data_IF_499917605483
#
_entry.id   IF_499917605483
#
_cell.length_a   1.000
_cell.length_b   1.000
_cell.length_c   1.000
_cell.angle_alpha   90.00
_cell.angle_beta   90.00
_cell.angle_gamma   90.00
#
_symmetry.space_group_name_H-M   'P 1'
#
loop_
_entity.id
_entity.type
_entity.pdbx_description
1 polymer ?
#
# COMPACT_ATOMS: atom_id res chain seq x y z
N UNK A 1 -3.37 -39.99 -28.65
CA UNK A 1 -3.94 -40.41 -26.93
C UNK A 1 -2.05 -39.83 -26.72
N UNK A 2 -1.94 -38.32 -26.33
CA UNK A 2 -0.64 -37.81 -26.38
C UNK A 2 -1.01 -36.00 -25.78
N UNK A 3 -2.24 -35.72 -25.27
CA UNK A 3 -3.19 -34.44 -25.24
C UNK A 3 -3.91 -34.10 -23.80
N UNK A 4 -3.36 -35.30 -23.08
CA UNK A 4 -4.29 -35.46 -21.76
C UNK A 4 -3.37 -35.40 -20.44
N UNK A 5 -2.11 -35.19 -20.86
CA UNK A 5 -0.97 -34.32 -19.37
C UNK A 5 -0.40 -33.63 -19.08
N UNK A 6 -0.62 -32.72 -20.38
CA UNK A 6 -0.43 -30.75 -19.44
C UNK A 6 -1.08 -30.37 -19.15
N UNK A 7 -2.25 -30.29 -18.45
CA UNK A 7 -3.50 -29.58 -17.87
C UNK A 7 -2.97 -29.87 -16.39
N UNK A 8 -2.73 -30.53 -15.79
CA UNK A 8 -2.15 -30.77 -14.52
C UNK A 8 -1.39 -30.39 -13.50
N UNK A 9 -0.08 -29.40 -14.26
CA UNK A 9 1.03 -28.75 -13.23
C UNK A 9 0.69 -27.11 -12.84
N UNK A 10 -0.16 -26.93 -13.79
CA UNK A 10 -0.48 -25.26 -13.79
C UNK A 10 -1.43 -24.96 -12.17
N UNK A 11 -1.93 -25.79 -11.74
CA UNK A 11 -2.95 -25.48 -10.38
C UNK A 11 -1.91 -25.43 -9.36
N UNK A 12 -1.16 -24.76 -9.32
CA UNK A 12 0.15 -23.44 -8.50
C UNK A 12 -1.39 -22.43 -8.25
N UNK A 13 -2.20 -22.81 -7.08
CA UNK A 13 -2.81 -21.98 -5.71
C UNK A 13 -2.28 -20.87 -6.26
N UNK A 14 -3.71 -20.54 -7.84
CA UNK A 14 -4.27 -18.77 -7.77
C UNK A 14 -4.72 -18.56 -6.54
N UNK A 15 -3.94 -17.67 -5.72
CA UNK A 15 -4.32 -17.05 -4.46
C UNK A 15 -5.77 -16.28 -5.03
N UNK A 16 -7.23 -16.61 -4.66
CA UNK A 16 -8.16 -16.29 -4.81
C UNK A 16 -8.07 -14.82 -4.05
N UNK A 17 -7.56 -13.74 -5.04
CA UNK A 17 -7.32 -12.23 -4.57
C UNK A 17 -8.38 -11.61 -4.24
N UNK A 18 -9.69 -11.60 -4.40
CA UNK A 18 -10.97 -11.19 -3.72
C UNK A 18 -11.33 -11.62 -2.39
N UNK A 19 -10.91 -13.22 -2.51
CA UNK A 19 -11.38 -13.45 -0.83
C UNK A 19 -9.82 -13.48 -0.33
N UNK A 20 -9.12 -13.39 -0.36
CA UNK A 20 -7.71 -12.52 0.51
C UNK A 20 -8.17 -11.13 0.25
N UNK A 21 -8.66 -10.75 -0.12
CA UNK A 21 -9.24 -9.10 -0.26
C UNK A 21 -9.89 -8.56 0.71
N UNK A 22 -10.98 -9.09 0.81
CA UNK A 22 -12.08 -9.53 2.24
C UNK A 22 -11.54 -10.48 3.48
N UNK A 23 -10.52 -11.07 3.19
CA UNK A 23 -10.06 -11.58 4.76
C UNK A 23 -9.06 -10.55 5.29
N UNK A 24 -8.14 -9.72 4.78
CA UNK A 24 -7.62 -8.50 4.77
C UNK A 24 -8.55 -7.53 5.35
N UNK A 25 -9.27 -6.94 4.77
CA UNK A 25 -10.37 -5.76 5.59
C UNK A 25 -11.07 -6.31 6.52
N UNK A 26 -11.54 -7.83 6.83
CA UNK A 26 -12.18 -8.17 7.54
C UNK A 26 -11.66 -8.07 8.85
N UNK A 27 -10.41 -8.41 8.76
CA UNK A 27 -9.24 -8.48 9.78
C UNK A 27 -8.61 -7.58 10.73
N UNK A 28 -8.65 -6.47 9.63
CA UNK A 28 -8.51 -4.77 9.94
C UNK A 28 -9.10 -4.24 10.42
N UNK A 29 -10.93 -4.52 10.18
CA UNK A 29 -12.36 -3.79 10.73
C UNK A 29 -12.08 -4.29 11.77
N UNK A 30 -12.40 -5.46 12.21
CA UNK A 30 -12.77 -6.61 13.28
C UNK A 30 -11.41 -5.82 14.39
N UNK A 31 -10.29 -5.91 14.38
CA UNK A 31 -9.25 -5.73 15.07
C UNK A 31 -9.65 -4.19 15.15
N UNK A 32 -9.61 -3.58 14.11
CA UNK A 32 -9.66 -2.04 14.76
C UNK A 32 -11.25 -1.64 15.68
N UNK A 33 -12.42 -2.37 15.40
CA UNK A 33 -13.65 -2.65 16.52
C UNK A 33 -13.37 -3.18 17.76
N UNK A 34 -12.61 -4.11 17.60
CA UNK A 34 -12.17 -5.26 19.12
C UNK A 34 -11.33 -4.26 19.79
N UNK A 35 -10.26 -3.25 19.47
CA UNK A 35 -9.54 -2.30 19.84
C UNK A 35 -10.12 -0.80 20.52
N UNK A 36 -11.01 -0.49 19.54
CA UNK A 36 -11.95 0.30 20.23
C UNK A 36 -12.93 0.02 21.29
N UNK A 37 -13.80 -1.39 21.31
CA UNK A 37 -14.32 -1.39 22.55
C UNK A 37 -13.47 -1.96 24.08
N UNK A 38 -12.50 -2.33 23.46
CA UNK A 38 -11.37 -3.25 24.87
C UNK A 38 -10.74 -1.51 25.54
N UNK A 39 -10.44 -0.48 24.55
CA UNK A 39 -10.39 0.72 25.04
C UNK A 39 -11.28 1.74 25.77
N UNK A 40 -12.27 1.33 24.88
CA UNK A 40 -13.75 1.99 25.48
C UNK A 40 -14.06 1.70 26.92
N UNK A 41 -14.24 0.37 27.46
CA UNK A 41 -15.04 -0.73 28.33
C UNK A 41 -13.37 -0.13 29.32
N UNK A 42 -12.06 -0.10 29.56
CA UNK A 42 -10.65 0.32 29.83
C UNK A 42 -10.76 1.89 30.32
N UNK A 43 -11.02 2.73 29.67
CA UNK A 43 -11.30 3.97 29.65
C UNK A 43 -12.47 4.37 30.73
N UNK A 44 -13.38 3.52 30.49
CA UNK A 44 -14.70 3.60 31.20
C UNK A 44 -14.72 3.35 33.22
N UNK A 45 -14.07 1.72 32.86
CA UNK A 45 -13.61 1.02 34.29
C UNK A 45 -12.71 2.43 34.57
N UNK A 46 -11.20 2.96 33.83
CA UNK A 46 -10.72 3.52 34.24
C UNK A 46 -11.05 5.13 35.01
N UNK A 47 -11.79 5.59 34.34
CA UNK A 47 -12.58 6.86 34.48
C UNK A 47 -11.28 7.70 33.86
N UNK A 48 -10.50 7.12 32.60
CA UNK A 48 -9.87 7.93 31.36
C UNK A 48 -10.32 8.61 30.96
N UNK A 49 -10.64 9.91 29.74
CA UNK A 49 -11.18 10.60 29.39
C UNK A 49 -10.15 10.51 27.95
N UNK A 50 -8.74 10.44 28.39
CA UNK A 50 -8.02 9.77 27.32
C UNK A 50 -8.05 8.45 26.68
N UNK A 51 -8.09 7.78 27.78
CA UNK A 51 -8.64 6.28 26.39
C UNK A 51 -10.15 6.14 26.36
N UNK A 52 -10.82 7.03 26.46
CA UNK A 52 -12.24 6.84 25.36
C UNK A 52 -11.88 8.15 23.88
N UNK A 53 -10.73 8.85 24.38
CA UNK A 53 -9.94 9.67 22.81
C UNK A 53 -9.52 9.02 22.29
N UNK A 54 -8.67 7.76 22.92
CA UNK A 54 -8.16 6.36 22.24
C UNK A 54 -9.03 5.88 21.51
N UNK A 55 -10.44 5.45 21.72
CA UNK A 55 -11.46 4.39 21.48
C UNK A 55 -11.80 4.84 20.64
N UNK A 56 -12.13 6.40 20.57
CA UNK A 56 -12.85 6.89 19.64
C UNK A 56 -12.00 7.37 18.00
N UNK A 57 -10.68 7.30 18.12
CA UNK A 57 -9.56 7.01 17.41
C UNK A 57 -9.58 5.92 16.36
N UNK A 58 -9.44 5.02 17.44
CA UNK A 58 -9.41 3.71 16.50
C UNK A 58 -10.39 3.15 15.96
N UNK A 59 -11.94 3.17 16.46
CA UNK A 59 -12.82 3.52 15.52
C UNK A 59 -13.25 4.02 14.19
N UNK A 60 -12.40 5.49 14.37
CA UNK A 60 -11.97 6.13 12.86
C UNK A 60 -11.48 5.54 12.17
N UNK A 61 -10.42 4.55 12.47
CA UNK A 61 -9.14 3.79 11.77
C UNK A 61 -10.06 2.58 11.35
N UNK A 62 -11.21 2.28 11.31
CA UNK A 62 -12.18 1.48 10.60
C UNK A 62 -12.72 2.54 9.62
N UNK A 63 -12.28 3.67 9.13
CA UNK A 63 -12.48 4.21 8.01
C UNK A 63 -11.60 4.31 6.95
N UNK A 64 -10.62 4.21 7.50
CA UNK A 64 -9.17 4.57 6.70
C UNK A 64 -9.30 2.48 5.91
N UNK A 65 -8.91 1.70 6.55
CA UNK A 65 -9.29 0.00 6.38
C UNK A 65 -10.64 -0.29 5.01
N UNK A 66 -11.61 0.60 5.49
CA UNK A 66 -12.68 0.65 4.63
C UNK A 66 -12.51 1.25 3.36
N UNK A 67 -11.72 2.67 2.71
CA UNK A 67 -11.72 3.28 2.25
C UNK A 67 -10.46 2.18 1.41
N UNK A 68 -9.33 2.01 2.11
CA UNK A 68 -8.50 0.61 1.57
C UNK A 68 -8.94 -0.46 0.60
N UNK A 69 -10.11 -0.93 1.68
CA UNK A 69 -11.27 -2.08 0.81
C UNK A 69 -11.57 -1.82 -0.13
N UNK A 70 -12.44 -0.49 -0.09
CA UNK A 70 -13.39 -0.08 -1.34
C UNK A 70 -12.36 0.29 -2.77
N UNK A 71 -11.11 0.62 -2.27
CA UNK A 71 -10.32 1.42 -3.41
C UNK A 71 -9.43 -0.12 -3.97
N UNK A 72 -9.45 -1.16 -3.52
CA UNK A 72 -8.68 -2.28 -4.51
C UNK A 72 -10.03 -2.49 -4.58
N UNK A 73 -10.93 -3.40 -4.01
CA UNK A 73 -12.32 -3.38 -4.74
C UNK A 73 -12.89 -2.91 -6.03
N UNK A 74 -12.50 -1.64 -6.05
CA UNK A 74 -12.75 -0.85 -7.52
C UNK A 74 -11.63 -1.20 -8.23
N UNK A 75 -10.73 -1.17 -8.19
CA UNK A 75 -9.25 -1.62 -9.10
C UNK A 75 -9.83 -2.65 -9.73
N UNK A 76 -10.35 -3.86 -8.98
CA UNK A 76 -10.40 -5.44 -9.33
C UNK A 76 -11.48 -5.77 -10.71
N UNK A 77 -12.44 -3.94 -10.81
CA UNK A 77 -13.18 -3.87 -12.20
C UNK A 77 -12.39 -3.67 -13.18
N UNK A 78 -13.11 -5.13 -13.93
CA UNK A 78 -12.79 -4.80 -15.66
C UNK A 78 -12.92 -3.30 -16.33
N UNK A 79 -12.13 -3.25 -17.66
CA UNK A 79 -12.57 -2.65 -18.17
C UNK A 79 -14.23 -1.99 -18.79
N UNK A 80 -14.68 -0.90 -18.39
CA UNK A 80 -16.10 -0.20 -19.17
C UNK A 80 -15.52 1.21 -20.20
N UNK A 81 -17.37 0.88 -20.55
CA UNK A 81 -17.30 1.97 -21.25
C UNK A 81 -16.97 3.28 -20.93
N UNK A 82 -16.99 3.67 -19.65
CA UNK A 82 -16.27 4.84 -18.88
C UNK A 82 -14.41 4.98 -18.43
N UNK A 83 -14.50 3.43 -18.05
CA UNK A 83 -12.84 3.29 -17.97
C UNK A 83 -12.51 2.44 -19.22
N UNK A 84 -12.06 2.78 -20.33
CA UNK A 84 -12.06 1.62 -21.21
C UNK A 84 -10.42 0.84 -21.09
N UNK A 85 -9.47 1.21 -20.25
CA UNK A 85 -8.25 0.77 -19.92
C UNK A 85 -8.38 0.34 -18.31
N UNK A 86 -9.39 0.09 -17.66
CA UNK A 86 -9.43 -0.54 -16.80
C UNK A 86 -9.44 0.51 -15.27
N UNK A 87 -9.71 0.23 -14.20
CA UNK A 87 -10.05 0.31 -12.99
C UNK A 87 -8.86 0.62 -12.06
N UNK A 88 -7.70 -0.03 -12.24
CA UNK A 88 -6.47 -0.44 -11.35
C UNK A 88 -5.82 1.41 -11.04
N UNK A 89 -5.99 2.65 -11.51
CA UNK A 89 -5.53 3.52 -10.97
C UNK A 89 -6.46 4.06 -9.71
N UNK A 90 -8.09 3.21 -9.65
CA UNK A 90 -8.32 4.01 -8.12
C UNK A 90 -7.39 3.29 -7.53
N UNK A 91 -6.62 2.24 -6.96
CA UNK A 91 -5.82 2.23 -5.98
C UNK A 91 -4.70 3.12 -5.48
N UNK A 92 -4.10 3.61 -6.46
CA UNK A 92 -3.45 4.61 -6.38
C UNK A 92 -3.72 6.02 -5.61
N UNK A 93 -5.18 6.33 -6.55
CA UNK A 93 -5.69 7.58 -5.85
C UNK A 93 -6.42 7.11 -4.33
N UNK A 94 -6.76 5.57 -3.85
CA UNK A 94 -7.02 5.44 -2.48
C UNK A 94 -5.67 5.52 -1.79
N UNK A 95 -4.72 4.97 -2.06
CA UNK A 95 -3.62 5.33 -1.45
C UNK A 95 -3.07 7.01 -1.54
N UNK A 96 -3.12 7.64 -2.44
CA UNK A 96 -3.20 9.01 -2.52
C UNK A 96 -3.71 9.55 -0.92
N UNK A 97 -5.27 9.25 -0.91
CA UNK A 97 -6.31 9.53 0.03
C UNK A 97 -5.69 9.08 1.72
N UNK A 98 -5.17 7.61 1.29
CA UNK A 98 -4.64 7.27 2.72
C UNK A 98 -3.28 8.06 3.52
N UNK A 99 -2.16 8.67 2.31
CA UNK A 99 -1.77 8.93 2.61
C UNK A 99 -1.66 10.44 2.93
N UNK A 100 -2.77 11.53 2.66
CA UNK A 100 -3.31 12.80 2.93
C UNK A 100 -3.96 12.47 4.32
N UNK A 101 -4.80 11.48 4.67
CA UNK A 101 -4.98 10.95 6.32
C UNK A 101 -3.94 10.50 6.93
N UNK A 102 -2.91 10.19 6.80
CA UNK A 102 -1.82 10.05 7.45
C UNK A 102 -1.18 11.02 8.01
N UNK A 103 -0.63 12.29 6.70
CA UNK A 103 -0.23 13.37 6.27
C UNK A 103 -1.04 14.31 7.87
N UNK A 104 -1.97 14.11 7.70
CA UNK A 104 -3.01 15.10 8.62
C UNK A 104 -3.04 14.73 10.38
N UNK A 105 -2.75 13.30 10.18
CA UNK A 105 -2.56 12.48 11.84
C UNK A 105 -1.03 13.50 12.52
N UNK A 106 -0.03 13.37 11.56
CA UNK A 106 1.33 13.64 11.93
C UNK A 106 1.42 14.97 12.07
N UNK A 107 0.59 16.07 11.05
CA UNK A 107 0.30 17.04 11.63
C UNK A 107 -0.34 17.97 12.79
N UNK A 108 -1.76 16.77 12.86
CA UNK A 108 -2.35 17.29 14.29
C UNK A 108 -1.11 16.41 15.50
N UNK A 109 -0.63 15.64 15.75
CA UNK A 109 0.36 15.67 16.64
C UNK A 109 1.29 16.97 16.76
N UNK A 110 2.27 16.68 15.61
CA UNK A 110 2.90 17.95 15.91
C UNK A 110 2.37 19.09 16.27
N UNK A 111 1.24 19.81 15.67
CA UNK A 111 0.65 20.84 16.47
C UNK A 111 0.25 20.85 18.09
N UNK A 112 -0.38 19.76 18.28
CA UNK A 112 -0.50 19.64 19.95
C UNK A 112 0.75 19.42 20.83
N UNK A 113 1.92 19.26 20.46
CA UNK A 113 3.22 18.71 20.43
C UNK A 113 3.80 20.33 20.72
N UNK A 114 3.57 21.06 20.00
CA UNK A 114 4.38 22.35 19.93
C UNK A 114 3.58 23.01 21.27
N UNK A 115 2.16 23.06 20.93
CA UNK A 115 1.28 24.23 21.73
C UNK A 115 1.63 23.56 22.90
N UNK A 116 1.78 21.82 23.93
CA UNK A 116 2.15 21.98 25.02
C UNK A 116 3.36 21.81 25.17
N UNK A 117 4.59 22.20 24.33
CA UNK A 117 5.34 22.77 24.83
C UNK A 117 5.57 24.60 24.47
N UNK A 118 5.10 25.50 24.20
CA UNK A 118 4.39 26.67 24.05
C UNK A 118 4.17 27.01 25.40
N UNK A 119 2.60 26.43 25.71
CA UNK A 119 2.25 26.24 27.19
C UNK A 119 2.68 26.60 28.25
N UNK A 120 3.60 25.49 28.00
CA UNK A 120 4.12 24.92 29.29
C UNK A 120 3.03 24.10 30.17
N UNK A 121 1.72 23.52 29.27
CA UNK A 121 0.83 22.98 30.64
C UNK A 121 1.30 21.17 30.68
N UNK A 122 2.49 21.15 30.70
CA UNK A 122 3.48 19.78 30.88
C UNK A 122 3.15 18.84 32.14
N UNK A 123 2.49 20.22 33.37
CA UNK A 123 1.75 20.04 34.52
C UNK A 123 0.99 19.19 35.52
N UNK A 124 0.03 18.81 34.72
CA UNK A 124 -1.13 18.17 34.94
C UNK A 124 -1.76 16.88 34.24
N UNK A 125 -1.49 15.88 33.85
CA UNK A 125 -1.48 14.65 33.45
C UNK A 125 -1.52 14.04 35.14
N UNK A 126 -2.50 13.54 34.81
CA UNK A 126 -3.16 12.21 36.11
C UNK A 126 -2.75 10.73 35.89
N UNK A 127 -1.46 10.57 36.83
CA UNK A 127 -0.66 9.45 36.54
C UNK A 127 -1.64 8.36 36.12
N UNK A 128 -1.53 7.47 34.52
CA UNK A 128 -2.46 6.63 34.28
C UNK A 128 -2.75 5.33 35.22
N UNK A 129 -3.92 5.06 34.57
CA UNK A 129 -3.86 3.35 35.60
C UNK A 129 -3.51 2.32 35.20
N UNK A 130 -3.53 1.44 36.27
CA UNK A 130 -2.92 0.01 35.47
C UNK A 130 -3.84 -0.46 34.22
N UNK A 131 -4.59 0.14 34.53
CA UNK A 131 -5.54 -1.06 33.06
C UNK A 131 -5.69 -0.12 32.30
N UNK A 132 -4.86 1.40 32.00
CA UNK A 132 -5.08 2.31 30.83
C UNK A 132 -3.84 1.54 30.36
N UNK A 133 -2.64 1.23 30.94
CA UNK A 133 -1.52 1.12 31.05
C UNK A 133 -1.34 -0.20 29.98
N UNK A 134 -1.92 -1.57 30.79
CA UNK A 134 -2.22 -2.54 30.34
C UNK A 134 -2.41 -2.34 28.94
N UNK A 135 -4.31 -1.94 28.40
CA UNK A 135 -4.88 -1.65 27.31
C UNK A 135 -3.77 -0.79 26.30
N UNK A 136 -2.91 -0.14 26.51
CA UNK A 136 -1.97 0.80 25.52
C UNK A 136 -0.55 -0.43 25.39
N UNK A 137 -0.31 -0.90 25.82
CA UNK A 137 0.37 -1.82 25.42
C UNK A 137 -0.12 -3.21 24.73
N UNK A 138 -1.48 -3.62 25.16
CA UNK A 138 -2.26 -4.09 24.00
C UNK A 138 -2.27 -4.15 23.02
N UNK A 139 -2.73 -2.62 22.58
CA UNK A 139 -3.25 -1.67 21.59
C UNK A 139 -2.36 -1.73 20.35
N UNK A 140 -0.80 -1.07 20.66
CA UNK A 140 0.43 -1.69 20.56
C UNK A 140 0.33 -2.67 19.75
N UNK A 141 0.27 -3.68 20.22
CA UNK A 141 0.81 -5.25 20.00
C UNK A 141 -0.02 -5.38 19.15
N UNK A 142 -1.38 -5.14 18.94
CA UNK A 142 -2.42 -5.58 18.05
C UNK A 142 -2.32 -4.76 16.69
N UNK A 143 -1.69 -3.21 16.80
CA UNK A 143 -1.63 -2.94 15.64
C UNK A 143 -0.23 -3.32 14.90
N UNK A 144 0.59 -3.47 15.59
CA UNK A 144 2.23 -3.90 15.25
C UNK A 144 1.80 -4.97 14.34
N UNK A 145 0.79 -6.15 14.81
CA UNK A 145 0.50 -7.31 14.26
C UNK A 145 -0.30 -7.30 13.21
N UNK A 146 -1.22 -6.08 12.99
CA UNK A 146 -1.82 -5.60 11.63
C UNK A 146 -1.50 -5.14 11.04
N UNK A 147 -0.34 -4.29 11.06
CA UNK A 147 1.10 -3.93 10.21
C UNK A 147 1.59 -4.86 9.38
N UNK A 148 2.14 -5.97 10.24
CA UNK A 148 2.56 -7.10 9.53
C UNK A 148 2.27 -7.85 8.58
N UNK A 149 0.46 -8.28 9.19
CA UNK A 149 -0.36 -9.05 8.54
C UNK A 149 -1.17 -8.36 6.86
N UNK A 150 -0.85 -6.96 7.28
CA UNK A 150 -2.05 -6.23 5.78
C UNK A 150 -0.54 -5.76 4.79
N UNK A 151 0.83 -6.22 5.21
CA UNK A 151 1.98 -5.40 4.47
C UNK A 151 2.10 -6.65 3.69
N UNK A 152 2.05 -7.80 4.68
CA UNK A 152 2.47 -9.01 3.85
C UNK A 152 1.04 -9.52 2.48
N UNK A 153 0.23 -9.29 2.73
CA UNK A 153 -1.16 -9.42 2.03
C UNK A 153 -0.81 -8.48 0.57
N UNK A 154 -0.62 -7.17 1.17
CA UNK A 154 -0.72 -5.72 0.05
C UNK A 154 0.67 -6.31 -0.59
N UNK A 155 1.96 -6.77 -0.29
CA UNK A 155 2.72 -7.00 -1.37
C UNK A 155 2.57 -8.40 -1.57
N UNK A 156 1.85 -9.68 -1.71
CA UNK A 156 1.12 -10.96 -1.71
C UNK A 156 0.39 -10.27 -3.00
N UNK A 157 -0.30 -9.12 -3.27
CA UNK A 157 -1.45 -8.88 -3.80
C UNK A 157 -0.93 -7.35 -5.28
N UNK A 158 0.22 -7.19 -4.45
CA UNK A 158 1.04 -5.94 -5.06
C UNK A 158 0.40 -4.32 -5.10
N UNK A 159 -0.34 -4.66 -3.63
CA UNK A 159 -1.58 -3.47 -3.32
C UNK A 159 -1.15 -2.03 -2.88
N UNK A 160 -1.15 -1.11 -3.47
CA UNK A 160 -0.38 0.31 -2.68
C UNK A 160 -1.56 0.76 -1.89
N UNK A 161 -2.54 0.36 -1.79
CA UNK A 161 -3.81 1.13 -1.08
C UNK A 161 -3.52 -0.14 0.17
N UNK A 162 -3.36 -1.39 0.11
CA UNK A 162 -2.92 -2.02 1.80
C UNK A 162 -1.96 -1.12 2.13
N UNK A 163 -1.06 -1.39 1.18
CA UNK A 163 0.02 -1.15 1.80
C UNK A 163 0.29 0.61 2.89
N UNK A 164 -0.31 1.41 1.94
CA UNK A 164 -1.00 2.38 3.03
C UNK A 164 -1.70 2.68 4.03
N UNK A 165 -2.24 1.26 3.83
CA UNK A 165 -3.04 1.04 5.35
C UNK A 165 -2.57 0.01 6.24
N UNK A 166 -1.29 -0.63 5.79
CA UNK A 166 -0.53 -0.54 6.79
C UNK A 166 0.32 0.06 7.66
N UNK A 167 0.81 0.78 6.76
CA UNK A 167 1.73 2.24 7.38
C UNK A 167 0.98 2.91 8.37
N UNK A 168 -0.55 2.98 8.01
CA UNK A 168 -1.19 3.50 9.18
C UNK A 168 -1.55 3.05 10.01
N UNK A 169 -1.51 1.49 9.98
CA UNK A 169 -1.27 0.77 11.69
C UNK A 169 0.09 0.86 12.16
N UNK A 170 1.17 0.91 11.41
CA UNK A 170 2.56 1.18 11.86
C UNK A 170 2.30 2.64 12.08
N UNK A 171 1.61 3.41 11.96
CA UNK A 171 1.95 4.86 12.16
C UNK A 171 1.59 4.81 13.97
N UNK A 172 -0.14 4.43 14.25
CA UNK A 172 -0.34 4.41 15.17
C UNK A 172 0.16 3.50 16.56
N UNK A 173 0.98 2.95 15.84
CA UNK A 173 1.42 1.75 16.96
C UNK A 173 2.76 2.88 17.50
N UNK A 174 3.69 3.30 16.77
CA UNK A 174 4.61 3.90 16.83
C UNK A 174 4.48 5.40 17.68
N UNK A 175 3.05 5.80 17.26
CA UNK A 175 2.64 7.36 18.07
C UNK A 175 2.11 6.60 19.65
N UNK A 176 1.69 5.50 19.77
CA UNK A 176 1.36 4.90 21.17
C UNK A 176 2.83 4.15 21.61
N UNK A 177 3.34 4.16 21.39
CA UNK A 177 4.83 4.07 21.87
C UNK A 177 5.61 4.49 22.16
N UNK A 178 5.10 5.98 21.62
CA UNK A 178 5.75 7.35 21.78
C UNK A 178 5.40 8.10 23.22
N UNK A 179 4.15 7.77 23.07
CA UNK A 179 2.97 8.55 24.15
C UNK A 179 3.70 7.42 25.05
N UNK A 180 3.96 6.04 25.51
CA UNK A 180 4.44 5.96 26.07
C UNK A 180 5.89 5.80 27.50
N UNK A 181 6.58 6.03 26.11
CA UNK A 181 7.13 6.69 26.17
C UNK A 181 8.02 8.22 26.92
N UNK A 182 6.95 9.39 26.49
CA UNK A 182 7.27 10.14 26.69
C UNK A 182 6.39 10.78 28.52
N UNK A 183 5.68 9.85 28.62
CA UNK A 183 4.91 9.55 29.99
C UNK A 183 5.88 9.07 30.88
N UNK A 184 6.57 7.93 30.60
CA UNK A 184 7.86 7.52 31.27
C UNK A 184 9.00 8.53 31.39
N UNK A 185 9.36 9.61 30.56
CA UNK A 185 10.22 10.15 31.07
C UNK A 185 9.33 11.51 31.93
N UNK A 186 8.35 11.52 31.27
CA UNK A 186 7.76 13.08 32.59
C UNK A 186 7.90 12.31 33.98
N UNK A 187 6.93 11.15 34.13
CA UNK A 187 7.45 10.63 35.04
C UNK A 187 8.79 10.67 36.25
N UNK A 188 9.70 10.52 35.16
CA UNK A 188 10.76 10.57 35.57
C UNK A 188 11.99 12.53 36.13
N UNK A 189 10.78 13.37 35.85
CA UNK A 189 11.25 14.55 36.04
C UNK A 189 11.40 15.01 34.87
N UNK A 190 11.45 14.51 33.76
CA UNK A 190 11.37 15.63 32.44
C UNK A 190 10.38 15.71 32.02
N UNK A 191 9.81 16.59 32.38
CA UNK A 191 8.37 17.27 31.85
C UNK A 191 7.76 17.90 30.29
N UNK A 192 9.15 18.01 29.62
CA UNK A 192 9.22 17.71 28.05
C UNK A 192 9.07 16.49 27.24
N UNK A 193 9.32 15.69 27.72
CA UNK A 193 9.74 14.42 27.55
C UNK A 193 8.92 13.61 26.28
N UNK A 194 7.64 13.99 26.77
CA UNK A 194 6.11 13.61 26.11
C UNK A 194 6.05 13.99 24.69
N UNK A 195 6.31 16.09 24.97
CA UNK A 195 6.10 16.39 23.75
C UNK A 195 7.01 16.43 23.10
N UNK A 196 8.81 15.97 22.90
CA UNK A 196 9.51 16.01 22.48
C UNK A 196 9.77 14.42 21.64
N UNK A 197 9.07 13.87 22.27
CA UNK A 197 9.09 12.24 21.55
C UNK A 197 7.76 12.46 20.73
N UNK A 198 6.39 13.33 20.98
CA UNK A 198 5.77 13.39 20.01
C UNK A 198 5.70 14.25 18.80
N UNK A 199 7.10 14.95 19.30
CA UNK A 199 7.61 15.66 18.08
C UNK A 199 8.45 15.06 16.85
N UNK A 200 9.27 13.65 17.45
CA UNK A 200 9.66 13.41 16.54
C UNK A 200 8.92 12.21 15.86
N UNK A 201 8.13 11.65 16.48
CA UNK A 201 7.38 11.05 16.00
C UNK A 201 6.38 11.57 14.81
N UNK A 202 5.99 12.93 14.80
CA UNK A 202 5.30 13.80 13.87
C UNK A 202 6.05 13.49 12.48
N UNK A 203 7.51 14.00 13.04
CA UNK A 203 8.59 14.34 11.94
C UNK A 203 8.79 12.76 10.94
N UNK A 204 8.57 11.24 11.89
CA UNK A 204 8.73 9.82 11.14
C UNK A 204 7.13 9.69 10.59
N UNK A 205 6.06 10.25 10.70
CA UNK A 205 4.91 9.75 10.39
C UNK A 205 5.19 10.82 8.96
N UNK A 206 5.43 11.78 8.93
CA UNK A 206 5.14 12.56 7.64
C UNK A 206 5.94 12.36 6.66
N UNK A 207 7.36 11.95 7.15
CA UNK A 207 7.88 11.18 6.10
C UNK A 207 7.67 9.91 5.38
N UNK A 208 6.68 9.24 6.39
CA UNK A 208 6.13 7.88 5.41
C UNK A 208 4.80 8.41 4.72
N UNK A 209 3.97 9.54 5.42
CA UNK A 209 3.03 10.31 4.56
C UNK A 209 3.81 10.46 3.18
N UNK A 210 4.53 11.18 3.26
CA UNK A 210 5.17 11.51 1.72
C UNK A 210 5.41 10.54 1.18
N UNK A 211 6.19 9.53 1.52
CA UNK A 211 6.36 8.54 0.78
C UNK A 211 5.66 7.68 0.06
N UNK A 212 4.80 7.27 1.07
CA UNK A 212 2.84 7.01 0.29
C UNK A 212 2.81 7.53 -0.87
N UNK A 213 2.49 8.95 -0.83
CA UNK A 213 1.87 9.70 -1.40
C UNK A 213 2.97 10.31 -2.56
N UNK A 214 4.27 10.09 -2.55
CA UNK A 214 5.12 9.63 -3.61
C UNK A 214 4.82 8.94 -4.42
N UNK A 215 4.70 7.37 -4.29
CA UNK A 215 4.31 6.07 -4.84
C UNK A 215 3.27 5.97 -5.66
N UNK A 216 2.14 6.84 -4.87
CA UNK A 216 0.83 6.88 -5.20
C UNK A 216 0.67 7.87 -6.67
N UNK A 217 1.75 8.79 -6.74
CA UNK A 217 1.67 9.88 -7.69
C UNK A 217 2.58 9.40 -8.87
N UNK A 218 3.44 8.89 -8.25
CA UNK A 218 4.84 8.16 -9.39
C UNK A 218 3.60 7.28 -10.44
N UNK A 219 3.00 6.59 -9.42
CA UNK A 219 1.84 5.06 -10.46
C UNK A 219 0.51 5.79 -10.80
N UNK A 220 0.68 7.19 -10.60
CA UNK A 220 -0.16 8.09 -11.56
C UNK A 220 -0.04 8.24 -12.78
N UNK A 221 1.32 8.98 -12.60
CA UNK A 221 1.66 9.74 -13.57
C UNK A 221 3.13 9.50 -14.37
N UNK A 222 2.44 7.61 -14.54
CA UNK A 222 3.13 7.29 -15.71
C UNK A 222 4.96 6.65 -15.61
N UNK A 223 5.45 6.67 -14.70
CA UNK A 223 6.62 6.15 -13.90
C UNK A 223 7.18 5.07 -14.49
N UNK A 224 8.32 4.60 -14.87
CA UNK A 224 9.00 3.40 -15.84
C UNK A 224 8.56 2.41 -14.23
N UNK A 225 8.65 1.16 -14.89
CA UNK A 225 9.43 0.12 -14.11
C UNK A 225 10.72 0.19 -14.16
N UNK A 226 11.00 -0.77 -12.95
CA UNK A 226 12.47 -0.90 -12.65
C UNK A 226 13.39 -1.43 -13.63
N UNK A 227 14.72 -1.13 -14.02
CA UNK A 227 15.48 -1.38 -14.84
C UNK A 227 15.62 -2.87 -14.89
N UNK A 228 15.69 -3.62 -14.14
CA UNK A 228 15.90 -4.99 -14.05
C UNK A 228 14.43 -5.95 -14.55
N UNK A 229 13.31 -5.39 -14.29
CA UNK A 229 12.37 -5.65 -14.97
C UNK A 229 11.92 -5.19 -16.21
N UNK A 230 12.80 -4.07 -16.96
CA UNK A 230 12.32 -3.77 -18.19
C UNK A 230 13.27 -4.70 -19.14
N UNK A 231 15.11 -4.99 -18.47
CA UNK A 231 15.62 -5.70 -18.94
C UNK A 231 15.26 -7.27 -19.46
N UNK A 232 14.67 -7.76 -18.41
CA UNK A 232 13.81 -9.17 -18.25
C UNK A 232 12.74 -8.94 -19.63
N UNK A 233 12.27 -7.87 -20.08
CA UNK A 233 11.03 -7.76 -20.46
C UNK A 233 11.92 -7.79 -22.09
N UNK A 234 12.75 -6.62 -22.28
CA UNK A 234 13.69 -6.63 -23.35
C UNK A 234 14.27 -7.99 -23.76
N UNK A 235 14.96 -8.59 -22.79
CA UNK A 235 15.65 -10.09 -23.11
C UNK A 235 14.26 -10.93 -24.32
N UNK A 236 13.02 -10.98 -23.26
CA UNK A 236 12.45 -11.49 -23.67
C UNK A 236 11.28 -11.40 -25.29
N UNK A 237 11.80 -10.09 -25.86
CA UNK A 237 11.38 -9.45 -26.86
C UNK A 237 12.34 -9.85 -28.05
N UNK A 238 13.90 -9.96 -27.40
CA UNK A 238 14.85 -10.07 -28.36
C UNK A 238 15.13 -11.32 -28.49
N UNK A 239 14.28 -12.82 -27.48
CA UNK A 239 14.77 -14.29 -28.00
C UNK A 239 13.56 -14.19 -28.64
N UNK A 240 12.69 -13.74 -29.38
CA UNK A 240 11.56 -14.30 -30.62
C UNK A 240 12.17 -14.23 -32.17
N UNK A 241 12.30 -14.95 -32.59
CA UNK A 241 12.23 -15.19 -34.17
C UNK A 241 12.08 -14.22 -34.81
N UNK A 242 13.11 -13.45 -35.79
CA UNK A 242 12.62 -12.32 -36.58
C UNK A 242 12.60 -11.42 -35.71
N UNK A 243 13.15 -10.89 -34.44
CA UNK A 243 13.22 -9.81 -34.05
C UNK A 243 14.81 -9.54 -34.34
N UNK A 244 14.97 -7.69 -35.33
CA UNK A 244 16.62 -7.84 -34.91
C UNK A 244 16.78 -7.09 -34.32
N UNK A 245 16.59 -6.08 -33.87
CA UNK A 245 16.62 -5.29 -32.66
C UNK A 245 15.38 -4.78 -31.49
N UNK A 246 15.65 -4.57 -30.80
CA UNK A 246 14.71 -3.63 -30.07
C UNK A 246 14.76 -1.53 -30.58
N UNK A 247 14.02 -0.76 -31.01
CA UNK A 247 14.55 0.33 -31.16
C UNK A 247 13.83 1.45 -30.15
N UNK A 248 13.03 0.62 -29.65
CA UNK A 248 12.46 1.31 -28.29
C UNK A 248 11.77 0.65 -27.07
N UNK A 249 11.74 0.71 -25.90
CA UNK A 249 10.96 -0.02 -25.05
C UNK A 249 10.34 0.75 -23.90
N UNK A 250 9.19 1.06 -23.42
CA UNK A 250 9.18 1.78 -22.61
C UNK A 250 7.82 1.14 -21.96
N UNK A 251 7.98 1.20 -20.34
CA UNK A 251 7.22 0.75 -19.47
C UNK A 251 6.62 1.93 -18.70
N UNK A 252 5.20 1.37 -18.12
CA UNK A 252 4.70 2.27 -17.21
C UNK A 252 3.64 1.47 -16.23
N UNK A 253 3.77 1.97 -15.23
CA UNK A 253 2.55 1.27 -13.88
C UNK A 253 1.73 2.08 -13.79
N UNK A 254 0.20 0.82 -14.07
CA UNK A 254 -0.92 1.03 -13.76
C UNK A 254 -1.68 0.83 -12.76
N UNK A 255 -1.56 1.20 -11.58
CA UNK A 255 -2.13 0.64 -10.41
C UNK A 255 -1.13 -0.29 -10.15
N UNK A 256 -1.65 -1.57 -10.15
CA UNK A 256 -0.85 -3.16 -9.37
C UNK A 256 -0.63 -3.56 -11.08
N UNK A 257 -0.90 -3.03 -12.33
CA UNK A 257 -0.19 -3.69 -13.58
C UNK A 257 0.76 -3.10 -14.16
N UNK A 258 0.94 -3.59 -15.25
CA UNK A 258 2.38 -3.04 -16.53
C UNK A 258 1.29 -2.99 -17.21
N UNK A 259 2.03 -1.69 -17.85
CA UNK A 259 1.26 -1.61 -19.86
C UNK A 259 2.96 -1.43 -20.25
N UNK A 260 2.92 -1.88 -21.34
CA UNK A 260 4.43 -2.21 -22.18
C UNK A 260 3.77 -1.26 -23.72
N UNK A 261 5.34 -0.51 -24.03
CA UNK A 261 5.21 -0.40 -25.06
C UNK A 261 6.53 -0.23 -25.76
N UNK A 262 6.54 -1.38 -27.08
CA UNK A 262 8.05 -1.56 -27.74
C UNK A 262 7.95 -1.27 -29.12
N UNK A 263 9.39 -1.28 -29.63
CA UNK A 263 9.27 -0.71 -31.24
C UNK A 263 10.24 -1.53 -31.11
N UNK A 264 10.10 -2.58 -32.36
CA UNK A 264 10.78 -3.62 -32.60
C UNK A 264 11.06 -3.79 -34.44
N UNK A 265 12.59 -3.51 -34.47
CA UNK A 265 13.10 -3.71 -36.01
C UNK A 265 13.00 -5.13 -36.28
N UNK A 266 12.26 -5.68 -37.94
CA UNK A 266 12.46 -6.48 -38.24
C UNK A 266 12.85 -6.51 -39.92
N UNK A 267 12.73 -7.64 -40.85
CA UNK A 267 13.63 -7.65 -42.33
C UNK A 267 12.78 -6.68 -42.76
N UNK A 268 12.82 -5.68 -43.43
CA UNK A 268 11.64 -4.33 -44.18
C UNK A 268 11.79 -5.53 -45.21
N UNK A 269 11.96 -6.41 -46.02
CA UNK A 269 11.80 -7.66 -47.40
C UNK A 269 10.30 -7.86 -46.97
N UNK A 270 10.41 -8.27 -45.80
CA UNK A 270 8.97 -9.00 -45.30
C UNK A 270 7.67 -8.77 -45.53
N UNK A 271 6.51 -9.61 -46.06
CA UNK A 271 5.19 -9.06 -46.37
C UNK A 271 4.78 -8.02 -44.83
N UNK A 272 3.64 -7.59 -44.65
CA UNK A 272 2.96 -7.10 -43.66
C UNK A 272 2.26 -8.26 -42.66
N UNK A 273 2.03 -9.16 -43.04
CA UNK A 273 1.29 -10.39 -42.67
C UNK A 273 2.75 -11.15 -41.82
N UNK A 274 4.20 -11.40 -42.50
CA UNK A 274 5.01 -11.76 -41.70
C UNK A 274 6.01 -10.93 -40.89
N UNK A 275 5.45 -10.01 -40.82
CA UNK A 275 6.16 -9.21 -39.61
C UNK A 275 4.93 -8.98 -38.68
N UNK A 276 3.93 -8.80 -39.25
CA UNK A 276 2.91 -8.75 -38.12
C UNK A 276 2.66 -10.17 -37.13
N UNK A 277 3.27 -11.26 -37.66
CA UNK A 277 3.12 -12.48 -37.20
C UNK A 277 4.56 -12.50 -36.24
N UNK A 278 5.75 -11.60 -35.76
CA UNK A 278 6.70 -11.72 -35.74
C UNK A 278 6.04 -10.47 -34.47
N UNK A 279 5.51 -10.05 -34.60
CA UNK A 279 4.84 -8.96 -33.10
C UNK A 279 3.54 -9.86 -32.31
N UNK A 280 2.92 -10.27 -33.02
CA UNK A 280 2.38 -11.11 -32.55
C UNK A 280 2.97 -12.17 -31.52
N UNK A 281 4.16 -13.21 -31.90
CA UNK A 281 4.48 -13.91 -31.12
C UNK A 281 5.58 -13.15 -29.78
N UNK A 282 6.08 -11.88 -29.96
CA UNK A 282 7.16 -11.00 -29.36
C UNK A 282 5.82 -11.19 -28.10
N UNK A 283 4.51 -10.49 -28.56
CA UNK A 283 3.29 -9.90 -27.78
C UNK A 283 2.89 -11.15 -26.64
N UNK A 284 2.87 -12.20 -27.32
CA UNK A 284 2.20 -13.76 -26.66
C UNK A 284 3.35 -14.07 -25.86
N UNK A 285 4.34 -13.85 -26.00
CA UNK A 285 5.67 -14.36 -25.27
C UNK A 285 5.94 -13.35 -23.61
N UNK A 286 5.52 -11.90 -24.03
CA UNK A 286 5.47 -11.28 -22.89
C UNK A 286 4.47 -11.48 -22.65
N UNK A 287 3.50 -11.61 -22.73
CA UNK A 287 2.38 -11.78 -21.65
C UNK A 287 2.10 -12.70 -21.67
N UNK A 288 2.73 -13.91 -22.00
CA UNK A 288 2.97 -15.33 -21.16
C UNK A 288 3.78 -15.08 -20.26
N UNK A 289 4.96 -14.86 -20.27
CA UNK A 289 5.96 -14.63 -19.30
C UNK A 289 6.12 -13.85 -18.44
N UNK A 290 5.08 -12.66 -18.09
CA UNK A 290 5.01 -11.90 -17.20
C UNK A 290 3.30 -11.34 -16.75
N UNK A 291 3.20 -11.96 -15.28
CA UNK A 291 1.66 -12.20 -15.03
C UNK A 291 0.93 -10.56 -14.46
N UNK A 292 2.38 -9.86 -14.46
CA UNK A 292 2.43 -7.98 -14.22
C UNK A 292 1.37 -7.55 -14.92
N UNK A 293 2.45 -7.86 -16.33
CA UNK A 293 2.15 -7.03 -17.71
C UNK A 293 0.37 -7.34 -17.78
N UNK A 294 -0.57 -6.45 -18.15
CA UNK A 294 -1.87 -6.53 -18.31
C UNK A 294 -2.20 -6.21 -20.27
N UNK A 295 -0.82 -5.51 -20.59
CA UNK A 295 -1.04 -5.11 -21.88
C UNK A 295 0.43 -4.95 -22.80
N UNK A 296 0.68 -5.22 -23.59
CA UNK A 296 1.99 -4.79 -24.55
C UNK A 296 1.40 -4.24 -26.21
N UNK A 297 1.74 -3.34 -26.31
CA UNK A 297 1.86 -2.66 -27.73
C UNK A 297 2.98 -3.21 -28.53
N UNK A 298 3.37 -3.67 -29.59
CA UNK A 298 4.15 -3.70 -29.95
C UNK A 298 3.95 -3.45 -31.67
N UNK A 299 5.16 -1.79 -32.38
CA UNK A 299 4.88 -1.40 -33.61
C UNK A 299 6.65 -2.37 -34.31
N UNK A 300 6.15 -2.53 -35.53
CA UNK A 300 7.51 -2.91 -36.11
C UNK A 300 8.06 -1.42 -37.13
N UNK A 301 9.07 -1.71 -37.11
CA UNK A 301 10.01 -0.87 -37.82
C UNK A 301 10.85 -2.00 -38.90
N UNK A 302 11.00 -1.62 -40.17
CA UNK A 302 11.96 -1.64 -40.83
C UNK A 302 13.28 -1.82 -40.42
N UNK A 303 14.20 -2.94 -40.51
CA UNK A 303 15.39 -2.58 -39.90
C UNK A 303 16.75 -2.33 -41.05
#
# INVERSE_FOLDING_TARGET
>A
MAQATQSDSSRQTSVDKTAVTKQVAAVGVGGNVALSAIKLIAGIMGNSTAMISDAIHSLSDVFATAIAFIGVRLAERDADATHPYGHERFECVTSLMLGLILAGTGLAIGHSSIETIATRSCASASAPTIVALAAAVLSIVVKEGMFWYTRHWARVLNSSAFMADAWHHRSDAISSIGALLGIGASMLGFAAGDAIASLAICVIILKVAYDVMKDALNNMTDTPCDHEFERKIGNCIEEVPGVVRIDALRTRKFGNRVYVDAEIAVDGQLKLIEAHEIAEAAHDAVEAGFEEVKHIMIHENPA
#
